data_IF_025606058186
#
_entry.id   IF_025606058186
#
_cell.length_a   1.000
_cell.length_b   1.000
_cell.length_c   1.000
_cell.angle_alpha   90.00
_cell.angle_beta   90.00
_cell.angle_gamma   90.00
#
_symmetry.space_group_name_H-M   'P 1'
#
loop_
_entity.id
_entity.type
_entity.pdbx_description
1 polymer ?
#
# COMPACT_ATOMS: atom_id res chain seq x y z
N UNK A 1 -23.94 -30.05 -13.19
CA UNK A 1 -22.91 -29.52 -13.18
C UNK A 1 -22.83 -27.99 -12.90
N UNK A 2 -22.85 -27.13 -12.73
CA UNK A 2 -23.17 -25.74 -12.72
C UNK A 2 -21.17 -25.83 -13.40
N UNK A 3 -21.32 -25.19 -14.80
CA UNK A 3 -20.12 -24.71 -15.18
C UNK A 3 -20.26 -23.36 -15.09
N UNK A 4 -19.26 -22.96 -13.73
CA UNK A 4 -18.83 -21.21 -12.87
C UNK A 4 -18.35 -20.95 -14.27
N UNK A 5 -18.34 -20.22 -15.36
CA UNK A 5 -17.66 -19.64 -16.59
C UNK A 5 -16.62 -18.95 -15.64
N UNK A 6 -15.81 -18.41 -16.26
CA UNK A 6 -14.12 -18.01 -15.80
C UNK A 6 -14.46 -16.45 -15.11
N UNK A 7 -15.48 -15.49 -15.68
CA UNK A 7 -16.26 -14.33 -15.34
C UNK A 7 -16.91 -14.67 -13.95
N UNK A 8 -17.56 -15.66 -13.52
CA UNK A 8 -18.39 -15.71 -12.97
C UNK A 8 -17.21 -15.47 -10.75
N UNK A 9 -15.66 -15.47 -10.82
CA UNK A 9 -15.47 -15.00 -9.82
C UNK A 9 -15.48 -13.70 -9.96
N UNK A 10 -15.11 -12.78 -10.65
CA UNK A 10 -15.47 -11.54 -11.08
C UNK A 10 -17.10 -11.41 -10.46
N UNK A 11 -17.60 -11.86 -11.53
CA UNK A 11 -19.47 -11.02 -11.34
C UNK A 11 -19.83 -11.88 -9.29
N UNK A 12 -18.73 -12.54 -8.72
CA UNK A 12 -19.23 -12.98 -7.44
C UNK A 12 -18.66 -12.05 -6.58
N UNK A 13 -17.85 -11.23 -6.60
CA UNK A 13 -16.52 -10.29 -6.56
C UNK A 13 -17.62 -9.14 -6.00
N UNK A 14 -18.03 -8.70 -7.64
CA UNK A 14 -19.14 -7.21 -8.07
C UNK A 14 -20.03 -7.66 -7.25
N UNK A 15 -21.12 -8.41 -6.72
CA UNK A 15 -22.32 -9.07 -6.25
C UNK A 15 -22.35 -9.00 -4.27
N UNK A 16 -20.62 -9.06 -4.05
CA UNK A 16 -20.48 -8.82 -2.98
C UNK A 16 -20.93 -7.40 -1.94
N UNK A 17 -21.07 -7.62 -0.84
CA UNK A 17 -20.90 -6.62 0.42
C UNK A 17 -19.67 -5.16 -0.38
N UNK A 18 -20.02 -4.21 -0.27
CA UNK A 18 -19.35 -2.73 -0.83
C UNK A 18 -18.91 -1.95 0.43
N UNK A 19 -18.12 -1.13 0.91
CA UNK A 19 -18.20 0.14 1.55
C UNK A 19 -18.00 -0.33 3.05
N UNK A 20 -18.85 0.08 4.15
CA UNK A 20 -19.12 -0.50 5.07
C UNK A 20 -19.69 -1.35 5.13
N UNK A 21 -20.56 -2.11 4.66
CA UNK A 21 -20.83 -3.72 4.68
C UNK A 21 -19.93 -4.85 4.25
N UNK A 22 -19.01 -4.19 3.54
CA UNK A 22 -18.22 -4.83 3.43
C UNK A 22 -16.93 -5.28 5.23
N UNK A 23 -16.77 -4.40 4.99
CA UNK A 23 -16.44 -4.09 6.45
C UNK A 23 -16.79 -4.65 7.53
N UNK A 24 -18.39 -4.66 7.87
CA UNK A 24 -18.99 -5.17 8.43
C UNK A 24 -19.28 -6.52 8.75
N UNK A 25 -19.09 -6.77 7.05
CA UNK A 25 -18.87 -8.74 6.88
C UNK A 25 -17.75 -9.46 6.89
N UNK A 26 -16.58 -8.75 7.14
CA UNK A 26 -15.16 -9.28 6.94
C UNK A 26 -15.03 -9.02 8.81
N UNK A 27 -15.57 -8.16 9.61
CA UNK A 27 -15.67 -8.12 11.13
C UNK A 27 -16.06 -8.66 11.97
N UNK A 28 -17.77 -9.20 11.05
CA UNK A 28 -18.22 -10.50 11.65
C UNK A 28 -18.01 -11.77 11.49
N UNK A 29 -16.75 -12.32 10.70
CA UNK A 29 -16.74 -13.62 10.39
C UNK A 29 -15.90 -14.19 11.89
N UNK A 30 -15.57 -15.40 12.53
CA UNK A 30 -15.40 -15.71 13.25
C UNK A 30 -13.56 -16.00 13.89
N UNK A 31 -13.20 -15.46 12.66
CA UNK A 31 -11.80 -14.86 12.79
C UNK A 31 -11.55 -13.77 11.60
N UNK A 32 -11.70 -12.61 12.44
CA UNK A 32 -11.32 -11.19 11.68
C UNK A 32 -10.13 -11.19 10.83
N UNK A 33 -9.32 -11.87 11.92
CA UNK A 33 -7.80 -11.51 11.36
C UNK A 33 -7.31 -12.19 10.71
N UNK A 34 -7.76 -13.33 10.26
CA UNK A 34 -7.59 -13.99 8.94
C UNK A 34 -8.38 -13.95 7.59
N UNK A 35 -9.75 -13.56 8.14
CA UNK A 35 -10.87 -12.59 6.82
C UNK A 35 -9.64 -11.48 6.13
N UNK A 36 -9.25 -10.39 6.84
CA UNK A 36 -8.23 -9.26 6.89
C UNK A 36 -7.04 -9.75 6.17
N UNK A 37 -6.49 -10.86 6.62
CA UNK A 37 -5.30 -11.26 6.05
C UNK A 37 -5.27 -11.74 4.20
N UNK A 38 -6.65 -12.45 4.39
CA UNK A 38 -6.34 -12.48 3.33
C UNK A 38 -6.76 -11.59 1.86
N UNK A 39 -7.13 -10.30 2.54
CA UNK A 39 -7.08 -9.52 1.59
C UNK A 39 -5.90 -9.01 1.02
N UNK A 40 -6.00 -8.72 -0.22
CA UNK A 40 -4.51 -7.94 -0.94
C UNK A 40 -4.30 -6.59 -0.04
N UNK A 41 -2.99 -5.98 -0.51
CA UNK A 41 -2.81 -4.46 -0.07
C UNK A 41 -3.85 -3.20 -0.53
N UNK A 42 -4.14 -3.85 -1.99
CA UNK A 42 -4.61 -2.82 -2.82
C UNK A 42 -6.35 -2.74 -2.28
N UNK A 43 -6.66 -4.37 -1.80
CA UNK A 43 -8.22 -5.02 -1.77
C UNK A 43 -8.77 -3.69 -0.01
N UNK A 44 -7.40 -4.04 0.68
CA UNK A 44 -7.35 -3.33 2.05
C UNK A 44 -7.54 -1.56 1.70
N UNK A 45 -6.64 -1.22 1.18
CA UNK A 45 -6.57 0.09 1.13
C UNK A 45 -7.82 1.28 0.42
N UNK A 46 -8.09 0.19 -0.82
CA UNK A 46 -9.24 0.80 -1.28
C UNK A 46 -10.50 0.70 0.24
N UNK A 47 -10.39 -0.69 0.61
CA UNK A 47 -11.52 -0.79 1.71
C UNK A 47 -11.99 0.47 2.65
N UNK A 48 -10.59 0.89 2.92
CA UNK A 48 -10.16 2.21 3.96
C UNK A 48 -10.26 3.19 3.26
N UNK A 49 -10.26 3.47 2.18
CA UNK A 49 -10.31 4.85 1.63
C UNK A 49 -11.73 5.28 0.98
N UNK A 50 -12.51 4.09 -0.02
CA UNK A 50 -13.71 3.93 0.54
C UNK A 50 -14.53 4.32 1.70
N UNK A 51 -14.46 3.75 2.33
CA UNK A 51 -15.31 4.20 3.99
C UNK A 51 -14.62 5.22 4.71
N UNK A 52 -13.18 5.68 4.67
CA UNK A 52 -12.54 6.37 6.08
C UNK A 52 -11.98 5.65 6.85
N UNK A 53 -10.70 6.24 7.31
CA UNK A 53 -9.73 5.43 8.02
C UNK A 53 -10.88 5.68 9.51
N UNK A 54 -11.12 6.46 9.74
CA UNK A 54 -12.25 6.14 11.17
C UNK A 54 -13.30 5.63 11.61
N UNK A 55 -13.38 5.43 10.24
CA UNK A 55 -14.80 4.19 10.18
C UNK A 55 -14.17 2.64 9.80
N UNK A 56 -13.23 2.89 9.35
CA UNK A 56 -12.57 1.66 8.82
C UNK A 56 -11.13 0.89 9.77
N UNK A 57 -11.49 1.54 11.13
CA UNK A 57 -10.25 1.73 11.99
C UNK A 57 -10.07 -0.21 12.72
N UNK A 58 -11.15 -0.62 12.97
CA UNK A 58 -11.17 -1.92 13.28
C UNK A 58 -10.57 -2.81 12.11
N UNK A 59 -10.48 -2.82 11.14
CA UNK A 59 -9.73 -3.50 9.54
C UNK A 59 -8.36 -3.31 10.13
N UNK A 60 -7.96 -1.70 10.41
CA UNK A 60 -6.54 -1.46 10.54
C UNK A 60 -6.16 -2.72 12.28
N UNK A 61 -6.68 -2.46 12.84
CA UNK A 61 -6.56 -2.90 14.36
C UNK A 61 -6.15 -4.29 14.26
N UNK A 62 -6.72 -5.08 13.01
CA UNK A 62 -6.74 -6.39 12.61
C UNK A 62 -5.47 -6.82 11.54
N UNK A 63 -5.23 -5.90 11.06
CA UNK A 63 -4.90 -6.23 9.30
C UNK A 63 -3.19 -6.52 10.07
N UNK A 64 -2.66 -7.21 8.95
CA UNK A 64 -1.18 -7.48 9.36
C UNK A 64 0.04 -6.56 8.96
N UNK A 65 1.20 -6.73 9.89
CA UNK A 65 2.26 -5.65 9.50
C UNK A 65 2.15 -5.47 8.08
N UNK A 66 2.71 -6.17 7.52
CA UNK A 66 2.70 -6.03 5.98
C UNK A 66 1.85 -5.40 5.30
N UNK A 67 0.46 -5.60 4.88
CA UNK A 67 -0.69 -4.87 5.18
C UNK A 67 -0.84 -3.90 5.06
N UNK A 68 -0.68 -3.15 6.50
CA UNK A 68 -0.10 -1.86 7.26
C UNK A 68 0.61 -0.95 6.47
N UNK A 69 2.27 -1.29 6.18
CA UNK A 69 3.09 -0.98 5.47
C UNK A 69 2.79 -1.01 4.21
N UNK A 70 2.08 -2.03 2.87
CA UNK A 70 1.78 -1.92 2.04
C UNK A 70 0.72 -0.54 1.39
N UNK A 71 -0.40 -0.37 2.72
CA UNK A 71 -0.98 0.87 2.50
C UNK A 71 -0.37 2.22 2.67
N UNK A 72 0.60 2.46 3.46
CA UNK A 72 1.31 3.25 3.88
C UNK A 72 2.70 3.51 2.78
N UNK A 73 2.78 2.80 1.78
CA UNK A 73 3.30 2.98 0.63
C UNK A 73 2.47 2.94 -0.30
N UNK A 74 1.65 2.91 -0.60
CA UNK A 74 0.17 3.99 -1.75
C UNK A 74 0.34 5.30 -0.89
N UNK A 75 0.07 5.14 0.40
CA UNK A 75 -0.54 6.94 0.69
C UNK A 75 0.64 7.83 1.09
N UNK A 76 1.70 7.66 1.46
CA UNK A 76 2.67 8.51 2.13
C UNK A 76 3.44 9.10 1.19
N UNK A 77 3.26 9.25 0.09
CA UNK A 77 4.29 9.45 -0.85
C UNK A 77 3.42 11.01 -2.49
N UNK A 78 4.45 11.64 -2.28
CA UNK A 78 4.41 12.52 -3.57
C UNK A 78 5.43 12.31 -4.84
N UNK A 79 5.05 11.40 -5.70
CA UNK A 79 6.51 10.78 -6.48
C UNK A 79 7.26 9.96 -5.81
N UNK A 80 8.70 10.42 -5.21
CA UNK A 80 9.76 10.46 -4.56
C UNK A 80 9.61 10.90 -3.24
N UNK A 81 9.06 12.04 -2.88
CA UNK A 81 9.12 12.65 -1.84
C UNK A 81 8.52 11.41 -1.06
N UNK A 82 8.82 11.35 -0.16
CA UNK A 82 7.87 11.27 1.41
C UNK A 82 7.05 11.73 2.25
N UNK A 83 5.59 12.13 2.52
CA UNK A 83 5.23 12.80 3.03
C UNK A 83 4.59 12.31 4.52
N UNK A 84 5.42 12.62 5.58
CA UNK A 84 5.22 11.84 6.86
C UNK A 84 4.28 12.01 7.63
N UNK A 85 3.71 13.41 7.23
CA UNK A 85 2.63 13.66 7.97
C UNK A 85 1.03 13.00 7.61
N UNK A 86 1.49 12.63 6.77
CA UNK A 86 -0.05 11.45 6.09
C UNK A 86 -0.04 10.48 6.99
N UNK A 87 1.18 10.07 7.77
CA UNK A 87 0.92 8.77 8.44
C UNK A 87 0.04 8.85 10.29
N UNK A 88 -0.20 10.40 10.27
CA UNK A 88 -1.12 10.60 11.39
C UNK A 88 -1.86 9.39 11.62
N UNK A 89 -2.72 9.51 10.48
CA UNK A 89 -4.13 9.22 10.87
C UNK A 89 -3.84 7.52 11.39
N UNK A 90 -3.01 7.04 11.06
CA UNK A 90 -2.85 5.58 10.84
C UNK A 90 -2.16 5.62 12.26
N UNK A 91 -0.99 6.19 12.46
CA UNK A 91 -0.95 5.92 13.87
C UNK A 91 -1.32 6.56 14.86
N UNK A 92 -2.91 6.87 14.53
CA UNK A 92 -3.71 7.22 15.47
C UNK A 92 -4.38 6.06 15.80
N UNK A 93 -4.81 6.26 14.59
CA UNK A 93 -5.80 4.17 15.02
C UNK A 93 -4.89 2.74 15.26
N UNK A 94 -3.80 3.11 15.01
CA UNK A 94 -2.49 1.87 15.83
C UNK A 94 -2.51 2.36 17.58
N UNK A 95 -2.65 3.21 17.81
CA UNK A 95 -2.22 3.85 19.19
C UNK A 95 -3.47 3.63 19.99
N UNK A 96 -4.78 4.06 19.31
CA UNK A 96 -6.35 3.44 19.85
C UNK A 96 -6.18 2.18 19.94
N UNK A 97 -5.44 1.41 18.97
CA UNK A 97 -5.79 -0.23 18.97
C UNK A 97 -4.72 -1.10 20.65
N UNK A 98 -3.94 -0.14 20.69
CA UNK A 98 -3.16 -0.06 22.19
C UNK A 98 -1.81 -0.70 21.77
N UNK A 99 -0.92 -0.65 22.81
CA UNK A 99 0.93 -0.48 22.23
C UNK A 99 1.12 -1.69 21.96
N UNK A 100 0.54 -2.63 21.62
CA UNK A 100 1.26 -4.20 21.45
C UNK A 100 0.50 -4.08 20.25
N UNK A 101 -0.20 -3.99 19.59
CA UNK A 101 -0.54 -3.60 18.18
C UNK A 101 0.00 -2.63 17.57
N UNK A 102 0.04 -1.03 18.30
CA UNK A 102 1.35 -0.59 17.87
C UNK A 102 2.63 -1.13 17.31
N UNK A 103 3.39 -1.59 18.24
CA UNK A 103 4.44 -2.26 18.58
C UNK A 103 4.84 -3.27 17.45
N UNK A 104 3.89 -4.10 17.03
CA UNK A 104 3.46 -5.54 16.05
C UNK A 104 3.93 -4.97 14.80
N UNK A 105 3.23 -3.85 14.68
CA UNK A 105 2.90 -3.05 13.06
C UNK A 105 4.94 -2.36 12.85
N UNK A 106 4.70 -1.66 13.98
CA UNK A 106 6.19 -0.43 14.04
C UNK A 106 7.30 -1.99 14.05
N UNK A 107 7.23 -3.00 14.42
CA UNK A 107 8.32 -3.92 13.93
C UNK A 107 8.36 -4.42 12.65
N UNK A 108 7.61 -4.34 12.11
CA UNK A 108 6.94 -5.11 10.78
C UNK A 108 7.27 -3.51 9.58
N UNK A 109 7.78 -2.51 10.32
CA UNK A 109 7.65 -1.15 9.36
C UNK A 109 9.39 -1.04 8.68
N UNK A 110 9.97 -0.77 8.05
CA UNK A 110 11.29 -0.53 7.52
C UNK A 110 12.13 0.38 8.72
N UNK A 111 13.43 -0.18 9.48
CA UNK A 111 13.64 0.11 9.69
C UNK A 111 13.92 2.21 9.30
N UNK A 112 14.53 2.24 8.43
CA UNK A 112 14.64 3.91 7.69
C UNK A 112 13.21 4.59 7.44
N UNK A 113 12.13 3.95 7.33
CA UNK A 113 10.73 4.52 7.42
C UNK A 113 10.83 4.86 9.11
N UNK A 114 10.99 4.12 9.60
CA UNK A 114 11.15 4.33 11.47
C UNK A 114 11.52 5.41 11.96
N UNK A 115 12.73 5.75 11.48
CA UNK A 115 13.88 6.67 11.36
C UNK A 115 13.61 7.89 10.85
N UNK A 116 13.43 8.09 10.26
CA UNK A 116 12.74 9.18 8.60
C UNK A 116 11.37 9.38 9.67
N UNK A 117 10.60 8.85 10.48
CA UNK A 117 9.52 9.25 10.83
C UNK A 117 9.98 9.95 12.06
N UNK A 118 10.44 9.66 13.25
CA UNK A 118 11.14 10.04 14.19
C UNK A 118 11.68 11.43 13.70
N UNK A 119 12.53 11.63 12.85
CA UNK A 119 13.67 12.57 12.67
C UNK A 119 12.72 14.09 12.05
N UNK A 120 11.48 13.53 10.85
CA UNK A 120 11.00 14.48 10.25
C UNK A 120 10.31 14.75 11.28
N UNK A 121 9.71 14.40 12.62
CA UNK A 121 9.35 15.14 13.78
C UNK A 121 9.62 15.47 14.89
N UNK A 122 11.14 15.15 15.04
CA UNK A 122 12.07 16.68 16.14
C UNK A 122 13.04 16.87 15.47
N UNK A 123 12.78 18.14 15.79
CA UNK A 123 14.16 19.27 15.46
C UNK A 123 15.78 18.94 15.93
N UNK A 124 15.68 18.06 16.95
CA UNK A 124 16.80 17.40 17.59
C UNK A 124 16.71 15.97 18.23
N UNK A 125 17.70 15.66 18.70
CA UNK A 125 17.65 14.38 19.19
C UNK A 125 18.98 14.22 20.05
N UNK A 126 18.91 14.33 21.52
CA UNK A 126 20.16 14.80 22.15
C UNK A 126 20.02 12.94 22.72
N UNK A 127 21.41 11.74 22.64
CA UNK A 127 21.57 11.00 23.53
C UNK A 127 22.35 11.58 25.12
N UNK A 128 21.82 11.24 25.67
CA UNK A 128 22.07 11.70 27.84
C UNK A 128 22.98 10.58 27.60
N UNK A 129 23.15 9.19 27.82
CA UNK A 129 24.17 8.15 27.94
C UNK A 129 25.61 9.12 27.41
N UNK A 130 25.63 9.89 25.84
CA UNK A 130 27.02 10.88 25.75
C UNK A 130 27.25 11.48 26.53
N UNK A 131 26.34 11.91 27.70
CA UNK A 131 26.49 13.59 28.14
C UNK A 131 26.08 14.80 27.24
N UNK A 132 25.63 14.37 26.57
CA UNK A 132 24.77 15.59 25.80
C UNK A 132 23.34 16.27 26.39
N UNK A 133 23.70 17.59 26.08
CA UNK A 133 22.72 18.05 27.03
C UNK A 133 21.66 19.36 26.31
N UNK A 134 20.44 19.11 26.57
CA UNK A 134 19.52 19.94 25.95
C UNK A 134 20.04 21.39 26.04
N UNK A 135 19.27 21.89 24.68
CA UNK A 135 19.50 23.41 24.53
C UNK A 135 18.73 23.74 25.64
N UNK A 136 18.98 24.98 26.79
CA UNK A 136 17.55 25.61 27.17
C UNK A 136 17.33 26.63 26.17
N UNK A 137 17.53 27.35 25.19
CA UNK A 137 17.27 28.19 24.46
C UNK A 137 16.09 28.78 23.34
N UNK A 138 15.28 26.82 23.52
CA UNK A 138 14.25 26.63 22.83
C UNK A 138 12.88 26.48 22.96
N UNK A 139 11.70 26.90 22.19
CA UNK A 139 10.36 27.49 22.36
C UNK A 139 9.69 25.88 22.32
N UNK A 140 10.15 24.92 21.53
CA UNK A 140 9.90 23.39 21.41
C UNK A 140 9.71 22.63 22.46
N UNK A 141 8.25 21.97 22.43
CA UNK A 141 8.35 21.09 23.47
C UNK A 141 9.11 20.12 23.55
N UNK A 142 10.15 19.90 24.86
CA UNK A 142 11.30 18.48 24.98
C UNK A 142 10.14 17.50 25.63
N UNK A 143 10.58 16.55 24.97
CA UNK A 143 9.89 15.10 25.18
C UNK A 143 11.81 14.10 26.00
N UNK A 144 11.08 13.76 27.20
CA UNK A 144 12.33 12.58 28.28
C UNK A 144 12.30 11.28 28.03
N UNK A 145 12.19 10.35 26.97
CA UNK A 145 12.19 8.87 26.67
C UNK A 145 11.91 8.25 27.98
N UNK A 146 11.07 7.13 28.41
CA UNK A 146 11.10 6.41 29.53
C UNK A 146 12.13 6.09 30.58
N UNK A 147 13.12 5.82 29.41
CA UNK A 147 14.64 5.18 30.34
C UNK A 147 15.34 6.90 30.68
N UNK A 148 15.32 7.37 30.36
CA UNK A 148 16.16 9.13 30.12
C UNK A 148 17.19 8.97 29.70
N UNK A 149 17.73 8.11 28.05
CA UNK A 149 18.25 7.86 27.25
C UNK A 149 18.80 8.75 26.54
N UNK A 150 16.92 9.45 26.05
CA UNK A 150 17.43 10.35 24.82
C UNK A 150 16.60 11.76 25.60
N UNK A 151 16.71 13.11 24.68
CA UNK A 151 15.70 14.04 25.20
C UNK A 151 15.20 14.42 23.58
N UNK A 152 13.85 14.33 22.94
CA UNK A 152 13.39 14.81 21.80
C UNK A 152 12.97 16.08 21.45
N UNK A 153 13.68 17.02 20.87
CA UNK A 153 13.08 18.55 20.76
C UNK A 153 11.63 18.17 19.52
N UNK A 154 10.42 18.11 20.28
CA UNK A 154 9.24 17.85 19.46
C UNK A 154 8.91 18.90 18.25
N UNK A 155 8.99 18.66 17.01
CA UNK A 155 8.61 19.83 15.83
C UNK A 155 7.01 19.50 15.42
N UNK A 156 6.20 20.20 15.20
CA UNK A 156 4.70 20.60 14.55
C UNK A 156 3.71 21.07 15.34
N UNK A 157 2.22 20.86 15.05
CA UNK A 157 0.96 21.11 15.95
C UNK A 157 0.74 20.41 17.10
N UNK A 158 0.49 21.54 18.27
CA UNK A 158 0.39 20.43 18.99
C UNK A 158 -0.46 18.98 19.16
N UNK A 159 -1.22 18.58 18.35
CA UNK A 159 -1.95 17.80 18.06
C UNK A 159 -1.06 16.28 17.92
N UNK A 160 0.02 16.27 16.60
CA UNK A 160 1.12 15.66 16.51
C UNK A 160 1.90 16.10 17.86
N UNK A 161 2.54 16.39 17.86
CA UNK A 161 3.43 16.55 19.28
C UNK A 161 2.85 16.07 20.24
N UNK A 162 1.36 15.57 20.66
CA UNK A 162 1.12 14.88 21.58
C UNK A 162 0.75 13.31 20.94
N UNK A 163 0.24 12.95 19.79
CA UNK A 163 0.71 11.46 18.85
C UNK A 163 1.96 11.36 19.55
N UNK A 164 3.25 11.81 18.88
CA UNK A 164 4.43 11.53 19.17
C UNK A 164 4.38 10.72 19.95
N UNK A 165 4.64 11.97 21.21
CA UNK A 165 4.48 11.57 22.89
C UNK A 165 4.05 10.11 22.66
N UNK A 166 2.64 10.29 22.77
CA UNK A 166 1.81 9.03 22.90
C UNK A 166 2.25 7.58 22.04
N UNK A 167 3.38 7.56 20.49
CA UNK A 167 3.87 6.81 19.85
C UNK A 167 5.30 6.25 20.43
N UNK A 168 5.99 7.00 21.37
CA UNK A 168 6.85 6.55 21.96
C UNK A 168 6.86 6.27 22.77
N UNK A 169 6.04 6.64 23.96
CA UNK A 169 5.25 5.88 25.44
C UNK A 169 5.37 4.45 25.34
N UNK A 170 4.25 4.25 23.62
CA UNK A 170 3.85 3.37 23.50
C UNK A 170 4.85 2.34 22.64
N UNK A 171 5.55 2.52 22.03
CA UNK A 171 6.94 2.06 21.43
C UNK A 171 7.71 1.48 22.89
N UNK A 172 7.79 1.81 23.68
CA UNK A 172 8.92 1.69 24.94
C UNK A 172 8.04 0.23 25.81
N UNK A 173 6.65 0.84 26.11
CA UNK A 173 5.63 -0.18 26.45
C UNK A 173 5.89 -1.84 25.27
N UNK A 174 5.94 -1.46 23.97
CA UNK A 174 5.55 -2.47 23.24
C UNK A 174 7.22 -3.25 23.35
N UNK A 175 8.14 -2.99 22.94
CA UNK A 175 9.62 -2.91 22.77
C UNK A 175 10.51 -1.95 22.78
N UNK A 176 11.32 -1.73 24.32
CA UNK A 176 11.91 -0.47 24.11
C UNK A 176 13.47 -0.54 24.01
N UNK A 177 13.57 -1.69 23.09
CA UNK A 177 15.09 -1.90 22.21
C UNK A 177 14.99 -1.58 20.87
N UNK A 178 13.88 -1.94 20.44
CA UNK A 178 13.26 -1.41 19.37
C UNK A 178 13.00 0.31 19.41
N UNK A 179 12.70 0.54 20.49
CA UNK A 179 12.36 2.11 20.37
C UNK A 179 13.49 2.65 20.26
N UNK A 180 14.55 2.20 21.20
CA UNK A 180 16.21 2.63 21.30
C UNK A 180 16.66 2.75 20.34
N UNK A 181 16.51 1.57 19.23
CA UNK A 181 16.84 1.29 18.27
C UNK A 181 16.66 2.39 16.84
N UNK A 182 15.61 2.51 17.37
CA UNK A 182 14.40 4.02 16.03
C UNK A 182 15.39 5.00 16.26
N UNK A 183 15.29 5.55 17.53
CA UNK A 183 15.60 6.77 18.38
C UNK A 183 17.43 7.07 17.77
N UNK A 184 17.85 5.94 17.96
CA UNK A 184 18.89 6.27 17.65
C UNK A 184 19.30 6.62 16.12
N UNK A 185 18.50 5.49 15.64
CA UNK A 185 18.52 5.78 13.91
C UNK A 185 18.59 7.09 13.54
N UNK A 186 17.35 7.71 13.66
CA UNK A 186 16.59 8.97 13.61
C UNK A 186 17.81 10.14 14.07
N UNK A 187 18.27 9.60 15.08
CA UNK A 187 19.81 11.02 15.82
C UNK A 187 20.70 11.16 14.81
N UNK A 188 20.84 9.82 14.14
CA UNK A 188 22.26 9.90 13.19
C UNK A 188 22.44 9.67 11.81
N UNK A 189 21.41 9.27 11.30
CA UNK A 189 21.30 8.96 10.00
C UNK A 189 20.58 10.16 9.16
N UNK A 190 21.18 10.77 8.02
CA UNK A 190 20.87 12.11 7.57
C UNK A 190 19.35 11.48 7.11
N UNK A 191 18.05 12.51 7.00
CA UNK A 191 17.48 12.77 5.85
C UNK A 191 17.23 12.33 4.74
N UNK A 192 18.19 12.85 3.99
CA UNK A 192 18.60 12.46 2.71
C UNK A 192 18.73 10.65 2.21
N UNK A 193 19.88 10.63 3.25
CA UNK A 193 19.73 8.83 3.41
C UNK A 193 18.90 7.96 3.46
N UNK A 194 17.77 8.50 4.45
CA UNK A 194 16.94 7.79 4.70
C UNK A 194 15.54 7.52 3.79
N UNK A 195 15.37 8.32 3.35
CA UNK A 195 14.49 9.05 2.01
C UNK A 195 14.33 8.15 0.64
N UNK A 196 16.36 7.95 0.54
CA UNK A 196 16.24 6.82 -0.62
C UNK A 196 16.15 5.36 -0.23
N UNK A 197 16.61 5.61 0.70
CA UNK A 197 16.47 3.98 1.59
C UNK A 197 15.04 3.77 1.41
N UNK A 198 14.05 4.69 2.12
CA UNK A 198 12.52 4.53 2.14
C UNK A 198 11.89 4.37 0.28
N UNK A 199 12.14 5.25 -0.39
CA UNK A 199 12.06 5.15 -2.04
C UNK A 199 12.06 3.87 -2.29
N UNK A 200 13.66 3.44 -2.22
CA UNK A 200 14.07 1.85 -2.67
C UNK A 200 13.17 0.86 -2.20
N UNK A 201 13.31 0.59 -0.93
CA UNK A 201 12.03 -0.19 -0.40
C UNK A 201 10.61 -0.35 -1.15
N UNK A 202 10.11 0.92 -1.06
CA UNK A 202 8.69 1.28 -1.22
C UNK A 202 9.02 0.89 -3.32
N UNK A 203 9.71 1.37 -3.63
CA UNK A 203 9.83 0.82 -5.26
C UNK A 203 10.02 -0.47 -5.40
N UNK A 204 10.24 -1.37 -4.89
CA UNK A 204 10.58 -3.25 -4.79
C UNK A 204 9.31 -3.01 -4.51
N UNK A 205 8.68 -2.74 -3.56
CA UNK A 205 7.03 -3.72 -2.87
C UNK A 205 6.00 -3.22 -3.89
N UNK A 206 6.12 -2.34 -4.80
CA UNK A 206 5.43 -1.99 -5.46
C UNK A 206 5.21 -1.96 -6.72
N UNK A 207 7.15 -2.44 -7.26
CA UNK A 207 6.94 -3.63 -8.37
C UNK A 207 6.42 -4.94 -8.18
N UNK A 208 6.57 -5.45 -7.29
CA UNK A 208 6.10 -6.92 -6.31
C UNK A 208 4.35 -6.62 -6.85
N UNK A 209 3.36 -5.49 -6.69
CA UNK A 209 2.35 -5.51 -7.59
C UNK A 209 1.63 -4.96 -8.42
N UNK A 210 2.85 -4.89 -9.49
CA UNK A 210 2.78 -4.40 -11.13
C UNK A 210 2.75 -3.15 -10.80
N UNK A 211 3.21 -2.05 -10.54
CA UNK A 211 3.33 -0.62 -10.70
C UNK A 211 5.02 -0.87 -11.09
N UNK A 212 5.10 0.07 -12.54
CA UNK A 212 5.84 0.20 -12.70
C UNK A 212 6.62 2.11 -12.63
N UNK A 213 7.79 2.35 -13.22
CA UNK A 213 8.27 3.43 -13.54
C UNK A 213 7.79 3.97 -14.55
N UNK A 214 7.85 5.86 -14.46
CA UNK A 214 6.91 6.17 -15.25
C UNK A 214 7.74 6.50 -17.09
N UNK A 215 9.08 5.83 -16.85
CA UNK A 215 9.86 5.24 -18.35
C UNK A 215 9.31 4.47 -18.76
N UNK A 216 9.58 3.71 -18.04
CA UNK A 216 9.19 1.81 -18.69
C UNK A 216 7.85 1.99 -19.01
N UNK A 217 7.17 2.91 -18.14
CA UNK A 217 5.33 2.70 -18.71
C UNK A 217 5.08 3.69 -19.72
N UNK A 218 5.98 4.29 -20.32
CA UNK A 218 5.73 5.57 -21.73
C UNK A 218 5.82 4.56 -22.77
N UNK A 219 6.74 3.10 -22.55
CA UNK A 219 6.72 2.41 -23.46
C UNK A 219 5.61 1.31 -24.06
N UNK A 220 4.50 1.80 -22.89
CA UNK A 220 3.11 0.93 -23.19
C UNK A 220 2.49 2.09 -24.40
N UNK A 221 2.92 2.95 -24.84
CA UNK A 221 2.51 4.24 -26.17
C UNK A 221 3.48 3.65 -27.28
N UNK A 222 4.58 3.07 -27.30
CA UNK A 222 5.02 2.94 -28.61
C UNK A 222 4.64 2.19 -29.70
N UNK A 223 4.46 2.52 -30.79
CA UNK A 223 3.76 2.21 -31.57
C UNK A 223 4.61 0.53 -32.29
N UNK A 224 3.77 -0.42 -32.31
CA UNK A 224 3.94 -1.62 -32.71
C UNK A 224 3.84 -1.74 -34.18
N UNK A 225 4.71 -2.26 -35.01
CA UNK A 225 5.08 -2.78 -35.72
C UNK A 225 3.94 -3.83 -36.17
N UNK A 226 4.09 -3.67 -37.51
CA UNK A 226 2.91 -4.90 -37.75
C UNK A 226 2.86 -6.36 -37.92
N UNK A 227 4.08 -6.75 -37.60
CA UNK A 227 4.51 -8.39 -37.37
C UNK A 227 5.24 -7.83 -36.35
N UNK A 228 5.18 -6.97 -35.26
CA UNK A 228 5.88 -7.28 -33.96
C UNK A 228 5.18 -8.66 -33.05
N UNK A 229 4.21 -9.50 -33.27
CA UNK A 229 3.83 -10.11 -32.67
C UNK A 229 3.06 -10.76 -33.13
N UNK A 230 3.15 -12.11 -33.18
CA UNK A 230 2.96 -13.31 -33.60
C UNK A 230 2.28 -14.20 -32.50
N UNK A 231 1.16 -14.72 -32.88
CA UNK A 231 0.46 -15.66 -31.86
C UNK A 231 1.16 -17.20 -31.92
N UNK A 232 0.84 -17.42 -30.44
CA UNK A 232 2.43 -18.36 -29.96
C UNK A 232 3.58 -18.07 -30.32
N UNK A 233 3.92 -16.81 -29.93
CA UNK A 233 5.33 -16.43 -29.68
C UNK A 233 5.74 -16.54 -27.86
N UNK A 234 5.23 -16.82 -27.19
CA UNK A 234 5.31 -17.18 -25.93
C UNK A 234 5.86 -15.90 -24.84
N UNK A 235 5.45 -14.40 -25.46
CA UNK A 235 5.52 -13.08 -25.00
C UNK A 235 4.27 -13.83 -23.23
N UNK A 236 3.84 -13.85 -23.49
CA UNK A 236 2.54 -14.09 -22.05
C UNK A 236 3.29 -14.89 -21.63
N UNK A 237 4.33 -15.69 -21.51
CA UNK A 237 5.20 -16.34 -20.06
C UNK A 237 6.25 -15.58 -19.40
N UNK A 238 6.58 -14.09 -20.09
CA UNK A 238 7.82 -13.15 -19.76
C UNK A 238 6.77 -12.19 -18.12
N UNK A 239 6.02 -12.21 -18.14
CA UNK A 239 4.80 -11.93 -16.94
C UNK A 239 5.35 -13.02 -15.68
N UNK A 240 6.38 -12.81 -14.89
CA UNK A 240 6.61 -13.33 -13.42
C UNK A 240 5.24 -13.00 -13.04
N UNK A 241 4.78 -14.26 -11.77
CA UNK A 241 3.69 -14.07 -10.92
C UNK A 241 4.01 -12.44 -10.32
N UNK A 242 2.74 -12.03 -10.57
CA UNK A 242 2.30 -10.51 -9.69
C UNK A 242 1.99 -11.24 -8.22
N UNK A 243 3.01 -11.24 -7.49
CA UNK A 243 2.78 -11.41 -5.95
C UNK A 243 2.43 -10.35 -4.95
N UNK A 244 1.09 -10.68 -4.56
CA UNK A 244 1.02 -9.89 -3.31
C UNK A 244 0.89 -10.52 -1.83
N UNK A 245 2.22 -10.51 -1.63
CA UNK A 245 2.75 -11.37 -0.27
C UNK A 245 1.99 -12.54 -0.45
N UNK A 246 1.53 -13.31 0.49
CA UNK A 246 0.93 -15.04 0.39
C UNK A 246 -0.11 -15.11 -0.49
N UNK A 247 -0.12 -14.38 -0.88
CA UNK A 247 -2.11 -14.30 -1.82
C UNK A 247 -1.79 -15.33 -2.66
N UNK A 248 -2.16 -16.60 -2.95
CA UNK A 248 -2.23 -17.31 -4.03
C UNK A 248 -2.93 -17.18 -5.20
N UNK A 249 -3.73 -15.54 -5.56
CA UNK A 249 -4.18 -15.37 -6.23
C UNK A 249 -4.47 -14.07 -6.77
N UNK A 250 -3.96 -13.54 -7.92
CA UNK A 250 -4.24 -11.70 -8.38
C UNK A 250 -5.75 -11.26 -8.55
N UNK A 251 -6.32 -10.80 -7.07
CA UNK A 251 -7.44 -10.67 -7.55
C UNK A 251 -7.30 -8.76 -8.42
N UNK A 252 -8.36 -9.08 -8.99
CA UNK A 252 -8.83 -7.24 -9.50
C UNK A 252 -9.04 -6.40 -8.85
N UNK A 253 -8.60 -5.41 -8.92
CA UNK A 253 -9.67 -4.53 -8.10
C UNK A 253 -11.08 -4.33 -8.91
N UNK A 254 -11.61 -3.70 -8.12
CA UNK A 254 -12.94 -3.57 -8.08
C UNK A 254 -13.12 -2.86 -9.07
N UNK A 255 -12.78 -1.69 -9.46
CA UNK A 255 -12.86 -0.96 -10.42
C UNK A 255 -12.04 -1.15 -11.82
N UNK A 256 -11.44 -2.49 -11.73
CA UNK A 256 -10.71 -3.00 -13.14
C UNK A 256 -12.00 -4.15 -13.31
N UNK A 257 -12.54 -5.02 -12.25
CA UNK A 257 -13.22 -5.86 -12.59
C UNK A 257 -14.65 -5.54 -12.93
N UNK A 258 -15.64 -4.36 -12.55
CA UNK A 258 -16.31 -3.50 -13.42
C UNK A 258 -16.79 -3.30 -15.07
N UNK A 259 -15.45 -2.95 -15.12
CA UNK A 259 -15.16 -2.60 -16.72
C UNK A 259 -15.27 -3.79 -17.42
N UNK A 260 -14.46 -4.47 -17.04
CA UNK A 260 -14.02 -6.07 -17.71
C UNK A 260 -15.55 -6.73 -18.24
N UNK A 261 -16.48 -6.81 -16.85
CA UNK A 261 -17.71 -7.41 -17.22
C UNK A 261 -18.78 -6.36 -18.20
N UNK A 262 -18.35 -5.12 -17.80
CA UNK A 262 -19.46 -4.49 -18.60
C UNK A 262 -18.84 -4.36 -19.98
N UNK A 263 -17.79 -4.45 -20.36
CA UNK A 263 -17.26 -4.94 -21.90
C UNK A 263 -17.64 -6.31 -22.73
N UNK A 264 -18.78 -6.05 -23.93
CA UNK A 264 -19.69 -7.24 -23.77
C UNK A 264 -18.39 -8.05 -24.81
N UNK A 265 -17.36 -7.96 -25.48
CA UNK A 265 -16.44 -8.46 -26.34
C UNK A 265 -15.63 -8.93 -25.92
N UNK A 266 -14.97 -7.85 -25.01
CA UNK A 266 -13.57 -8.55 -23.64
C UNK A 266 -14.28 -9.96 -22.94
N UNK A 267 -15.80 -9.40 -23.00
CA UNK A 267 -16.34 -10.68 -21.06
C UNK A 267 -16.39 -11.46 -22.62
N UNK A 268 -16.97 -11.66 -23.66
CA UNK A 268 -16.94 -13.04 -23.62
C UNK A 268 -15.98 -13.82 -24.36
N UNK A 269 -14.62 -12.76 -24.93
CA UNK A 269 -13.72 -13.66 -25.20
C UNK A 269 -13.12 -14.25 -23.49
N UNK A 270 -13.11 -13.30 -22.54
CA UNK A 270 -12.71 -14.62 -21.36
C UNK A 270 -13.78 -15.17 -20.85
N UNK A 271 -14.95 -15.14 -21.40
CA UNK A 271 -15.46 -16.32 -21.33
C UNK A 271 -15.01 -17.76 -21.88
N UNK A 272 -14.64 -17.88 -22.73
CA UNK A 272 -14.09 -18.55 -23.69
C UNK A 272 -12.53 -19.30 -23.60
N UNK A 273 -12.25 -18.85 -22.29
CA UNK A 273 -10.83 -19.13 -21.52
C UNK A 273 -11.53 -20.63 -20.81
N UNK A 274 -10.95 -21.66 -21.01
CA UNK A 274 -11.22 -22.93 -20.38
C UNK A 274 -10.30 -23.12 -19.51
N UNK A 275 -8.69 -22.42 -18.72
CA UNK A 275 -7.75 -23.28 -17.79
C UNK A 275 -8.19 -21.28 -17.14
N UNK A 276 -7.86 -21.87 -15.60
CA UNK A 276 -7.94 -21.39 -14.32
C UNK A 276 -6.21 -20.51 -14.07
N UNK A 277 -5.84 -21.17 -15.27
CA UNK A 277 -4.14 -20.93 -15.28
C UNK A 277 -4.02 -19.98 -16.10
N UNK A 278 -4.89 -19.80 -17.30
CA UNK A 278 -4.97 -18.45 -18.43
C UNK A 278 -5.66 -17.71 -17.81
N UNK A 279 -7.06 -17.87 -17.15
CA UNK A 279 -7.40 -16.57 -16.49
C UNK A 279 -6.33 -15.85 -15.62
N UNK A 280 -5.95 -16.48 -14.19
CA UNK A 280 -4.91 -15.75 -13.66
C UNK A 280 -4.11 -14.84 -14.57
N UNK A 281 -3.30 -15.49 -15.38
CA UNK A 281 -2.62 -14.77 -16.13
C UNK A 281 -2.80 -13.84 -16.95
N UNK A 282 -3.95 -13.41 -17.11
CA UNK A 282 -5.03 -12.64 -18.15
C UNK A 282 -5.26 -11.12 -16.55
N UNK A 283 -5.80 -12.18 -15.64
CA UNK A 283 -6.17 -10.79 -14.67
C UNK A 283 -4.78 -10.01 -14.58
N UNK A 284 -3.41 -11.24 -14.34
CA UNK A 284 -2.23 -10.12 -14.19
C UNK A 284 -2.41 -9.41 -14.92
N UNK A 285 -1.65 -9.93 -16.30
CA UNK A 285 -1.61 -8.85 -17.47
C UNK A 285 -2.20 -7.42 -17.35
N UNK A 286 -3.46 -7.37 -17.35
CA UNK A 286 -4.85 -6.50 -17.28
C UNK A 286 -4.15 -5.44 -16.17
N UNK A 287 -3.60 -6.20 -15.13
CA UNK A 287 -3.35 -5.38 -13.47
C UNK A 287 -2.19 -4.46 -14.00
N UNK A 288 -1.54 -4.95 -15.03
CA UNK A 288 0.26 -4.66 -15.51
C UNK A 288 0.05 -3.42 -16.42
N UNK A 289 -0.91 -3.93 -17.29
CA UNK A 289 -1.44 -2.75 -18.35
C UNK A 289 -2.36 -1.45 -17.67
N UNK A 290 -3.33 -1.89 -16.85
CA UNK A 290 -3.79 -0.69 -15.75
C UNK A 290 -2.50 0.11 -15.20
N UNK A 291 -1.82 -0.45 -14.31
CA UNK A 291 -0.66 -0.12 -13.50
C UNK A 291 0.35 1.05 -14.76
N UNK A 292 0.45 0.27 -15.60
CA UNK A 292 1.53 1.03 -16.65
C UNK A 292 0.85 2.45 -17.43
N UNK A 293 -0.73 2.22 -17.38
CA UNK A 293 -1.72 3.31 -17.96
C UNK A 293 -1.34 4.53 -16.89
N UNK A 294 -1.81 4.17 -15.54
CA UNK A 294 -1.75 5.22 -14.45
C UNK A 294 -0.36 5.93 -14.30
N UNK A 295 0.33 5.60 -14.22
CA UNK A 295 2.02 5.15 -14.32
C UNK A 295 2.40 6.37 -15.50
N UNK A 296 2.12 5.93 -16.51
CA UNK A 296 2.79 6.59 -17.73
C UNK A 296 1.65 8.18 -17.43
N UNK A 297 0.35 8.25 -17.00
CA UNK A 297 -0.29 9.47 -16.68
C UNK A 297 0.21 9.83 -15.45
N UNK A 298 1.13 9.77 -14.79
CA UNK A 298 2.16 10.56 -13.60
C UNK A 298 0.57 10.56 -11.99
N UNK A 299 -0.28 9.15 -12.30
CA UNK A 299 -1.03 9.47 -11.14
C UNK A 299 -0.57 8.57 -10.27
N UNK A 300 -1.42 8.97 -8.83
CA UNK A 300 -0.58 8.69 -7.75
C UNK A 300 -0.86 7.35 -7.43
N UNK A 301 0.07 6.11 -7.00
CA UNK A 301 -0.81 4.82 -6.45
C UNK A 301 -2.14 4.91 -5.44
N UNK A 302 -3.17 4.02 -5.53
CA UNK A 302 -3.66 4.43 -4.63
C UNK A 302 -5.24 4.97 -5.23
N UNK A 303 -4.87 6.14 -5.98
CA UNK A 303 -6.41 6.85 -6.65
C UNK A 303 -7.39 6.43 -7.19
N UNK A 304 -8.39 6.25 -6.52
CA UNK A 304 -9.58 5.12 -6.98
C UNK A 304 -10.83 5.99 -8.66
N UNK A 305 -10.33 7.41 -8.38
CA UNK A 305 -10.86 7.83 -9.41
C UNK A 305 -10.01 7.61 -10.70
N UNK A 306 -8.85 7.95 -10.90
CA UNK A 306 -7.74 7.80 -11.70
C UNK A 306 -7.99 6.27 -12.32
N UNK A 307 -7.71 5.07 -10.75
CA UNK A 307 -7.86 3.95 -11.26
C UNK A 307 -8.96 3.60 -12.12
N UNK A 308 -10.12 4.14 -12.09
CA UNK A 308 -11.45 3.54 -12.72
C UNK A 308 -11.35 4.43 -13.86
N UNK A 309 -10.79 5.69 -13.97
CA UNK A 309 -10.55 6.19 -15.72
C UNK A 309 -9.39 5.04 -16.38
N UNK A 310 -8.49 4.75 -15.97
CA UNK A 310 -7.35 4.21 -16.43
C UNK A 310 -7.94 2.64 -16.54
N UNK A 311 -8.45 2.63 -15.64
CA UNK A 311 -9.81 0.53 -16.02
C UNK A 311 -10.64 0.76 -17.43
N UNK A 312 -10.98 1.82 -16.77
CA UNK A 312 -12.09 2.22 -18.64
C UNK A 312 -11.39 2.36 -19.98
N UNK A 313 -10.08 2.91 -19.82
CA UNK A 313 -9.18 2.91 -20.82
C UNK A 313 -8.54 2.31 -21.29
N UNK A 314 -7.86 1.28 -20.70
CA UNK A 314 -7.36 0.17 -20.58
C UNK A 314 -8.22 -0.83 -21.18
N UNK A 315 -9.24 -1.36 -20.51
CA UNK A 315 -10.64 -2.20 -21.21
C UNK A 315 -11.06 -2.02 -22.32
N UNK A 316 -11.21 -0.78 -22.72
CA UNK A 316 -12.07 0.12 -23.88
C UNK A 316 -10.88 -0.11 -25.28
N UNK A 317 -9.70 0.03 -25.03
CA UNK A 317 -8.66 -0.27 -25.81
C UNK A 317 -8.40 -1.79 -26.12
N UNK A 318 -8.37 -2.33 -25.44
CA UNK A 318 -8.40 -3.99 -25.30
C UNK A 318 -9.33 -4.98 -26.10
N UNK A 319 -10.70 -3.92 -25.75
CA UNK A 319 -12.24 -4.48 -26.17
C UNK A 319 -12.20 -4.21 -28.29
N UNK A 320 -11.31 -2.48 -28.29
CA UNK A 320 -11.29 -2.28 -29.55
C UNK A 320 -10.36 -3.21 -30.65
N UNK A 321 -9.07 -3.64 -29.77
CA UNK A 321 -8.29 -4.17 -30.78
C UNK A 321 -8.49 -5.97 -30.86
N UNK A 322 -9.57 -6.25 -29.89
CA UNK A 322 -9.82 -7.93 -30.64
C UNK A 322 -10.96 -7.64 -31.19
N UNK A 323 -11.91 -6.64 -31.26
CA UNK A 323 -12.98 -6.63 -32.53
C UNK A 323 -12.43 -6.70 -33.92
N UNK A 324 -11.25 -5.81 -34.54
CA UNK A 324 -10.56 -5.90 -35.15
C UNK A 324 -9.58 -7.36 -36.06
N UNK A 325 -9.37 -8.49 -35.42
CA UNK A 325 -8.19 -9.51 -35.33
C UNK A 325 -9.74 -10.58 -35.46
#
# INVERSE_FOLDING_TARGET
MNEVGPLARLRAQLAGPRGARRVDALLSTPDPAAAVAALSVTELYELVNEVGLDDAAELVHVATPEQVRGCLDLELWDRDQPRMELARPWLASLVDAGFEKLGQVWAGLDPEWRALFIKRHCRRIWDLTLGEEPDDTTDLPMYFTTDRFFTLELSGDEDTVRLLRQVVDDLYRADADLARHTIMAARSESVTELEEECFRWRSGRLADLGYVDYYEALELFRPLEADAVRAGEGTEDRLGPIVDGDATSVNLPIAVAEHVVARSFLARAWDRLGDDAEETRLEAALLVVVNKLLAAARTRPGDQASLRAGADYATATISLGLEVV
#
